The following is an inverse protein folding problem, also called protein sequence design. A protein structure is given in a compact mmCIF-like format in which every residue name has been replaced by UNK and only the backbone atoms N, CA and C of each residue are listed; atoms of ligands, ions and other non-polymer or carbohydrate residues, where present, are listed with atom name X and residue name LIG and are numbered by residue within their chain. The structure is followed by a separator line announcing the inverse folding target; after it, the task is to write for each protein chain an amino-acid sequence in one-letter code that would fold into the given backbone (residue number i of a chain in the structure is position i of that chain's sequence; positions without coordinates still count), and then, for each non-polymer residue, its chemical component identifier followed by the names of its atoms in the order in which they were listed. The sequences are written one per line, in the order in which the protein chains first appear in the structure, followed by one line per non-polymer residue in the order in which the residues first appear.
data_IF_857828030213
#
_entry.id   IF_857828030213
#
_cell.length_a   1.000
_cell.length_b   1.000
_cell.length_c   1.000
_cell.angle_alpha   90.00
_cell.angle_beta   90.00
_cell.angle_gamma   90.00
#
_symmetry.space_group_name_H-M   'P 1'
#
loop_
_entity.id
_entity.type
_entity.pdbx_description
1 polymer ?
#
# COMPACT_ATOMS: atom_id res chain seq x y z
N UNK A 1 6.70 -16.78 -11.16
CA UNK A 1 6.24 -15.97 -10.69
C UNK A 1 5.99 -15.00 -12.03
N UNK A 2 4.96 -13.90 -12.32
CA UNK A 2 4.63 -13.19 -12.88
C UNK A 2 4.90 -11.67 -12.12
N UNK A 3 5.82 -10.86 -12.63
CA UNK A 3 6.27 -9.51 -12.13
C UNK A 3 5.88 -7.87 -12.81
N UNK A 4 5.30 -7.26 -12.79
CA UNK A 4 5.78 -5.78 -13.13
C UNK A 4 6.51 -4.96 -12.19
N UNK A 5 7.48 -4.80 -12.79
CA UNK A 5 8.72 -4.24 -11.80
C UNK A 5 8.69 -2.33 -12.08
N UNK A 6 8.08 -2.10 -10.73
CA UNK A 6 8.55 -0.67 -10.22
C UNK A 6 8.82 -0.48 -9.27
N UNK A 7 10.30 -1.60 -8.77
CA UNK A 7 11.20 -1.46 -7.67
C UNK A 7 12.27 -0.11 -8.05
N UNK A 8 12.49 0.46 -9.00
CA UNK A 8 13.44 0.82 -9.66
C UNK A 8 15.12 0.43 -9.76
N UNK A 9 14.80 -1.20 -9.74
CA UNK A 9 16.28 -1.49 -9.76
C UNK A 9 15.73 -3.51 -10.65
N UNK A 10 16.53 -3.67 -11.56
CA UNK A 10 16.28 -4.33 -12.70
C UNK A 10 16.29 -6.03 -11.76
N UNK A 11 15.13 -6.89 -12.10
CA UNK A 11 14.80 -7.85 -11.40
C UNK A 11 15.63 -9.27 -12.10
N UNK A 12 17.07 -9.84 -12.16
CA UNK A 12 16.83 -10.58 -12.82
C UNK A 12 17.75 -12.02 -11.75
N UNK A 13 16.54 -13.59 -11.61
CA UNK A 13 16.24 -14.17 -11.46
C UNK A 13 15.47 -15.40 -11.95
N UNK A 14 16.00 -16.73 -11.84
CA UNK A 14 15.05 -17.82 -12.54
C UNK A 14 13.89 -17.65 -11.89
N UNK A 15 12.71 -18.34 -12.64
CA UNK A 15 11.56 -18.90 -12.09
C UNK A 15 10.79 -17.49 -11.95
N UNK A 16 11.47 -15.98 -12.18
CA UNK A 16 10.81 -14.40 -11.99
C UNK A 16 10.43 -14.43 -13.45
N UNK A 17 9.41 -14.23 -14.26
CA UNK A 17 8.91 -13.38 -15.22
C UNK A 17 8.57 -11.76 -15.35
N UNK A 18 9.64 -11.10 -15.68
CA UNK A 18 9.03 -9.72 -15.85
C UNK A 18 8.31 -9.12 -16.87
N UNK A 19 7.05 -8.77 -16.58
CA UNK A 19 6.19 -8.91 -17.84
C UNK A 19 6.37 -7.65 -18.19
N UNK A 20 6.58 -6.83 -17.17
CA UNK A 20 6.58 -4.63 -17.45
C UNK A 20 7.74 -4.25 -16.58
N UNK A 21 8.00 -3.52 -16.82
CA UNK A 21 9.13 -2.53 -16.13
C UNK A 21 8.67 -1.11 -16.55
N UNK A 22 8.80 -0.24 -15.35
CA UNK A 22 8.66 1.59 -15.08
C UNK A 22 9.92 2.32 -14.84
N UNK A 23 10.67 3.47 -15.35
CA UNK A 23 11.53 3.55 -15.07
C UNK A 23 10.84 4.71 -14.03
N UNK A 24 11.19 4.88 -12.80
CA UNK A 24 10.91 5.90 -11.37
C UNK A 24 12.01 7.23 -11.28
N UNK A 25 11.56 8.34 -12.15
CA UNK A 25 12.15 9.73 -12.06
C UNK A 25 12.83 10.01 -10.93
N UNK A 26 13.77 10.91 -10.76
CA UNK A 26 13.39 11.37 -9.32
C UNK A 26 12.95 12.03 -9.06
N UNK A 27 12.15 11.76 -7.86
CA UNK A 27 10.69 12.44 -7.18
C UNK A 27 11.15 13.51 -6.51
N UNK A 28 11.16 14.97 -6.30
CA UNK A 28 10.93 15.79 -5.19
C UNK A 28 9.73 14.82 -3.81
N UNK A 29 10.47 14.92 -3.13
CA UNK A 29 9.48 14.17 -2.38
C UNK A 29 8.60 15.63 -1.19
N UNK A 30 9.44 16.47 -1.33
CA UNK A 30 8.74 17.99 -0.82
C UNK A 30 7.76 18.67 -1.45
N UNK A 31 7.49 18.12 -2.73
CA UNK A 31 6.65 18.44 -3.34
C UNK A 31 5.58 17.09 -3.86
N UNK A 32 4.35 17.62 -2.81
CA UNK A 32 3.38 16.54 -3.11
C UNK A 32 2.44 16.83 -4.31
N UNK A 33 3.05 17.35 -5.32
CA UNK A 33 2.18 17.05 -6.58
C UNK A 33 3.32 16.77 -7.16
N UNK A 34 4.55 16.79 -7.90
CA UNK A 34 5.47 15.42 -8.60
C UNK A 34 5.47 14.23 -7.64
N UNK A 35 5.53 13.91 -6.48
CA UNK A 35 5.14 12.63 -5.93
C UNK A 35 3.35 11.55 -6.39
N UNK A 36 2.41 12.38 -6.20
CA UNK A 36 0.82 12.22 -6.50
C UNK A 36 1.22 11.91 -8.43
N UNK A 37 1.74 12.85 -8.84
CA UNK A 37 2.58 13.07 -10.75
C UNK A 37 3.20 11.32 -10.69
N UNK A 38 4.10 11.51 -10.44
CA UNK A 38 4.97 9.98 -10.29
C UNK A 38 4.24 9.11 -10.43
N UNK A 39 3.45 8.62 -8.80
CA UNK A 39 2.65 7.77 -8.44
C UNK A 39 1.88 7.16 -9.51
N UNK A 40 1.12 8.39 -10.19
CA UNK A 40 0.12 8.46 -11.35
C UNK A 40 0.47 7.34 -12.41
N UNK A 41 1.86 7.68 -12.94
CA UNK A 41 2.33 7.43 -13.87
C UNK A 41 3.23 5.81 -14.26
N UNK A 42 3.08 5.79 -12.59
CA UNK A 42 3.73 4.30 -12.13
C UNK A 42 2.48 3.03 -12.37
N UNK A 43 1.08 3.57 -11.43
CA UNK A 43 -0.12 2.80 -11.37
C UNK A 43 -0.50 2.65 -12.80
N UNK A 44 -0.81 3.34 -13.85
CA UNK A 44 -1.02 3.43 -15.30
C UNK A 44 -0.65 2.28 -16.12
N UNK A 45 0.89 2.82 -16.05
CA UNK A 45 1.63 1.59 -16.55
C UNK A 45 1.73 0.50 -15.92
N UNK A 46 1.72 -0.03 -14.44
CA UNK A 46 1.11 -0.86 -14.00
C UNK A 46 0.13 -1.81 -14.03
N UNK A 47 -1.35 -1.10 -14.29
CA UNK A 47 -2.42 -1.10 -14.21
C UNK A 47 -2.86 -2.75 -15.18
N UNK A 48 -2.62 -2.59 -16.66
CA UNK A 48 -2.92 -3.85 -17.55
C UNK A 48 -1.98 -5.04 -17.23
N UNK A 49 -1.24 -5.07 -16.39
CA UNK A 49 -0.22 -6.12 -16.25
C UNK A 49 -0.97 -7.06 -14.66
N UNK A 50 -1.31 -5.57 -13.88
CA UNK A 50 -1.88 -6.32 -12.81
C UNK A 50 -3.04 -6.66 -13.03
N UNK A 51 -3.98 -5.93 -13.60
CA UNK A 51 -5.53 -6.54 -14.03
C UNK A 51 -5.29 -7.89 -14.77
N UNK A 52 -3.65 -8.36 -15.26
CA UNK A 52 -3.72 -9.67 -15.75
C UNK A 52 -3.56 -10.79 -15.02
N UNK A 53 -3.39 -10.48 -14.01
CA UNK A 53 -2.62 -10.56 -12.42
C UNK A 53 -0.99 -11.01 -12.11
N UNK A 54 -0.35 -10.29 -12.70
CA UNK A 54 1.20 -9.98 -12.34
C UNK A 54 0.83 -9.01 -11.07
N UNK A 55 1.82 -9.47 -10.25
CA UNK A 55 2.55 -9.17 -8.82
C UNK A 55 3.24 -7.57 -9.27
N UNK A 56 2.77 -6.91 -7.91
CA UNK A 56 3.75 -5.81 -8.18
C UNK A 56 4.78 -5.25 -7.65
N UNK A 57 5.71 -5.23 -8.11
CA UNK A 57 7.57 -4.88 -6.93
C UNK A 57 7.29 -3.47 -7.03
N UNK A 58 7.05 -2.95 -5.73
CA UNK A 58 6.54 -1.54 -5.34
C UNK A 58 8.12 -0.60 -5.52
N UNK A 59 7.64 0.39 -5.82
CA UNK A 59 9.07 1.78 -5.27
C UNK A 59 9.45 1.30 -3.82
N UNK A 60 10.80 1.38 -3.47
CA UNK A 60 11.50 1.81 -2.00
C UNK A 60 10.92 2.80 -1.27
N UNK A 61 10.15 4.03 -1.63
CA UNK A 61 9.72 5.13 -0.82
C UNK A 61 8.40 5.21 -0.33
N UNK A 62 8.07 5.04 0.85
CA UNK A 62 6.63 4.19 1.15
C UNK A 62 5.72 5.07 0.94
N UNK A 63 6.21 6.16 0.84
CA UNK A 63 4.98 7.44 0.39
C UNK A 63 4.44 7.31 -0.92
N UNK A 64 5.44 6.90 -2.16
CA UNK A 64 5.50 6.68 -3.25
C UNK A 64 4.50 5.46 -3.27
N UNK A 65 5.08 4.26 -2.75
CA UNK A 65 4.33 3.45 -2.80
C UNK A 65 2.47 3.32 -2.46
N UNK A 66 2.33 3.53 -1.24
CA UNK A 66 0.80 4.01 -0.65
C UNK A 66 0.43 4.65 -1.77
N UNK A 67 0.47 5.76 -2.88
CA UNK A 67 -0.17 6.53 -3.50
C UNK A 67 -0.36 5.61 -4.94
N UNK A 68 0.79 4.91 -5.23
CA UNK A 68 0.68 4.12 -6.24
C UNK A 68 -0.42 2.83 -6.13
N UNK A 69 -0.31 2.08 -4.91
CA UNK A 69 -1.10 1.51 -4.22
C UNK A 69 -2.84 1.97 -4.60
N UNK A 70 -2.73 2.99 -4.09
CA UNK A 70 -4.54 3.93 -3.86
C UNK A 70 -4.80 4.26 -5.38
N UNK A 71 -4.08 4.40 -6.24
CA UNK A 71 -4.23 4.50 -7.71
C UNK A 71 -4.36 3.71 -8.01
N UNK A 72 -3.77 2.76 -8.14
CA UNK A 72 -4.01 1.35 -9.08
C UNK A 72 -4.99 0.22 -8.42
N UNK A 73 -5.74 0.30 -7.07
CA UNK A 73 -6.97 0.09 -6.58
C UNK A 73 -8.01 0.99 -7.37
N UNK A 74 -7.67 1.81 -7.46
CA UNK A 74 -8.92 2.90 -8.39
C UNK A 74 -9.17 2.59 -9.66
N UNK A 75 -8.29 2.08 -10.39
CA UNK A 75 -7.82 1.46 -11.58
C UNK A 75 -8.53 0.38 -11.80
N UNK A 76 -8.16 -0.76 -11.36
CA UNK A 76 -8.56 -1.59 -11.78
C UNK A 76 -9.41 -2.23 -10.86
N UNK A 77 -9.72 -1.96 -9.77
CA UNK A 77 -11.06 -2.40 -9.27
C UNK A 77 -10.90 -3.26 -7.95
N UNK A 78 -9.21 -3.81 -7.84
CA UNK A 78 -9.16 -4.70 -6.63
C UNK A 78 -7.77 -4.32 -6.21
N UNK A 79 -7.73 -4.99 -4.92
CA UNK A 79 -5.87 -4.52 -4.16
C UNK A 79 -4.92 -5.64 -5.02
N UNK A 80 -3.77 -5.06 -5.30
CA UNK A 80 -2.89 -5.49 -6.06
C UNK A 80 -2.38 -6.35 -4.65
N UNK A 81 -2.22 -8.09 -5.84
CA UNK A 81 -0.64 -8.81 -5.00
C UNK A 81 0.87 -7.75 -4.93
N UNK A 82 1.15 -7.84 -3.92
CA UNK A 82 2.62 -7.37 -3.97
C UNK A 82 3.60 -8.52 -3.73
N UNK A 83 4.83 -7.81 -4.12
CA UNK A 83 5.90 -8.65 -4.31
C UNK A 83 7.34 -8.08 -3.09
N UNK A 84 8.28 -8.65 -2.74
CA UNK A 84 9.03 -7.82 -2.56
C UNK A 84 10.71 -9.14 -2.88
N UNK A 85 11.88 -8.23 -2.93
CA UNK A 85 12.99 -9.28 -2.66
C UNK A 85 13.53 -9.03 -1.29
N UNK A 86 13.80 -10.12 -0.40
CA UNK A 86 15.01 -9.89 0.51
C UNK A 86 16.13 -10.39 0.27
N UNK A 87 17.31 -9.86 1.28
CA UNK A 87 18.59 -10.05 1.18
C UNK A 87 18.88 -11.35 1.46
N UNK A 88 19.36 -12.38 0.70
CA UNK A 88 20.22 -13.64 1.06
C UNK A 88 21.06 -14.07 0.85
N UNK A 89 22.07 -14.51 1.41
CA UNK A 89 23.57 -14.85 0.63
C UNK A 89 24.20 -13.30 -0.04
N UNK A 90 23.60 -12.62 0.51
CA UNK A 90 24.20 -11.05 -0.43
C UNK A 90 23.49 -10.64 -1.74
N UNK A 91 22.70 -11.74 -2.05
CA UNK A 91 21.86 -11.42 -3.16
C UNK A 91 20.19 -11.27 -2.73
N UNK A 92 19.42 -10.64 -3.84
CA UNK A 92 18.18 -9.98 -3.96
C UNK A 92 17.48 -11.18 -4.12
N UNK A 93 16.45 -11.77 -3.26
CA UNK A 93 15.99 -12.92 -4.05
C UNK A 93 14.84 -12.76 -4.14
N UNK A 94 13.84 -13.18 -4.95
CA UNK A 94 12.14 -13.18 -5.21
C UNK A 94 11.41 -14.36 -4.76
N UNK A 95 10.54 -14.84 -4.44
CA UNK A 95 10.24 -15.99 -4.01
C UNK A 95 8.23 -15.48 -3.80
N UNK A 96 7.45 -16.74 -3.99
CA UNK A 96 5.82 -16.76 -3.61
C UNK A 96 5.95 -16.36 -1.93
N UNK A 97 6.62 -16.94 -0.99
CA UNK A 97 6.77 -16.69 0.17
C UNK A 97 7.07 -15.04 0.25
N UNK A 98 7.55 -14.09 -0.49
CA UNK A 98 7.23 -12.74 -0.07
C UNK A 98 6.73 -12.42 -1.06
N UNK A 99 5.23 -12.33 -0.69
CA UNK A 99 4.29 -12.27 -1.55
C UNK A 99 2.90 -11.86 -0.50
N UNK A 100 2.50 -10.36 -0.20
CA UNK A 100 1.28 -10.31 -0.11
C UNK A 100 0.15 -9.81 -0.77
N UNK A 101 -1.27 -10.87 -0.56
CA UNK A 101 -2.18 -10.47 -1.09
C UNK A 101 -2.75 -9.38 -0.35
N UNK A 102 -3.11 -7.94 -1.06
CA UNK A 102 -3.93 -7.09 0.14
C UNK A 102 -4.83 -7.13 -0.25
N UNK A 103 -5.95 -7.67 -0.77
CA UNK A 103 -6.79 -7.87 -1.05
C UNK A 103 -7.69 -8.86 0.24
N UNK A 104 -6.61 -9.86 0.80
CA UNK A 104 -6.91 -10.84 1.41
C UNK A 104 -6.66 -10.02 2.82
N UNK A 105 -5.61 -9.84 3.17
CA UNK A 105 -5.01 -8.42 4.32
C UNK A 105 -6.07 -7.44 4.91
N UNK A 106 -6.78 -7.04 3.38
CA UNK A 106 -8.38 -6.37 4.11
C UNK A 106 -8.91 -6.78 4.04
N UNK A 107 -9.72 -7.77 4.25
CA UNK A 107 -10.90 -8.45 4.02
C UNK A 107 -10.65 -9.31 5.57
N UNK A 108 -9.60 -9.87 6.06
CA UNK A 108 -9.50 -9.92 7.40
C UNK A 108 -9.35 -9.12 8.30
N UNK A 109 -8.43 -7.65 7.85
CA UNK A 109 -8.70 -6.21 8.47
C UNK A 109 -10.49 -5.86 9.06
N UNK A 110 -11.30 -6.20 7.91
CA UNK A 110 -12.84 -6.20 8.13
C UNK A 110 -13.20 -6.49 9.11
N UNK A 111 -13.29 -8.14 9.40
CA UNK A 111 -13.57 -8.87 10.12
C UNK A 111 -12.81 -8.25 11.56
N UNK A 112 -11.61 -8.16 11.54
CA UNK A 112 -11.04 -7.48 13.18
C UNK A 112 -11.53 -6.03 13.29
N UNK A 113 -11.98 -5.45 12.32
CA UNK A 113 -12.87 -4.41 12.64
C UNK A 113 -13.67 -3.72 14.11
N UNK A 114 -14.46 -5.00 14.06
CA UNK A 114 -15.23 -5.03 15.30
C UNK A 114 -14.61 -5.34 16.56
N UNK A 115 -13.79 -6.14 16.40
CA UNK A 115 -12.85 -6.20 18.13
C UNK A 115 -11.92 -5.28 18.13
N UNK A 116 -11.17 -4.38 17.45
CA UNK A 116 -10.22 -3.41 17.61
C UNK A 116 -10.70 -2.21 17.50
N UNK A 117 -11.51 -1.95 16.70
CA UNK A 117 -12.14 -0.20 16.39
C UNK A 117 -13.64 0.03 17.28
N UNK A 118 -14.58 -1.23 16.74
CA UNK A 118 -16.11 -0.61 17.07
C UNK A 118 -16.38 -1.32 18.35
N UNK A 119 -16.12 -2.22 19.66
CA UNK A 119 -16.40 -2.56 20.37
C UNK A 119 -15.70 -1.69 21.59
N UNK A 120 -14.53 -1.43 21.56
CA UNK A 120 -13.74 -0.22 22.37
C UNK A 120 -14.68 1.28 22.15
N UNK A 121 -15.16 1.72 20.87
CA UNK A 121 -15.82 2.82 20.80
C UNK A 121 -17.47 2.66 21.67
N UNK A 122 -17.44 1.40 21.46
CA UNK A 122 -18.84 1.34 22.37
C UNK A 122 -18.83 1.01 23.39
N UNK A 123 -18.09 1.19 24.28
CA UNK A 123 -17.63 0.86 25.77
C UNK A 123 -17.35 2.22 26.34
N UNK A 124 -16.87 2.93 24.91
CA UNK A 124 -16.22 4.47 25.63
C UNK A 124 -17.32 5.01 25.90
N UNK A 125 -18.50 5.18 24.92
CA UNK A 125 -19.84 5.56 24.75
C UNK A 125 -20.62 5.62 25.58
N UNK A 126 -20.81 3.96 26.27
CA UNK A 126 -21.47 3.70 26.89
C UNK A 126 -21.19 4.50 28.95
N UNK A 127 -20.08 4.25 29.01
CA UNK A 127 -19.19 4.61 30.36
C UNK A 127 -18.61 6.20 30.23
N UNK A 128 -19.04 7.24 29.86
CA UNK A 128 -17.99 8.13 29.42
C UNK A 128 -17.30 8.36 30.88
N UNK A 129 -16.17 8.53 30.88
CA UNK A 129 -15.24 8.54 31.69
C UNK A 129 -15.20 10.62 32.15
N UNK A 130 -14.94 10.52 33.25
CA UNK A 130 -15.19 11.93 34.32
C UNK A 130 -14.59 13.00 33.57
N UNK A 131 -13.94 13.49 32.61
CA UNK A 131 -12.76 13.98 31.56
C UNK A 131 -13.84 14.15 30.19
N UNK A 132 -14.78 13.33 29.79
CA UNK A 132 -15.00 13.21 28.23
C UNK A 132 -16.16 14.45 28.63
N UNK A 133 -16.62 14.81 29.43
CA UNK A 133 -17.86 15.88 29.95
C UNK A 133 -16.98 17.31 28.94
N UNK A 134 -18.12 18.00 28.01
CA UNK A 134 -17.56 19.30 27.56
C UNK A 134 -17.57 20.47 28.41
N UNK A 135 -15.98 21.06 28.66
CA UNK A 135 -15.80 22.15 29.78
C UNK A 135 -16.57 23.12 29.65
N UNK A 136 -17.96 23.64 30.72
CA UNK A 136 -18.76 24.22 30.04
C UNK A 136 -17.94 25.91 30.17
N UNK A 137 -16.94 26.10 29.96
CA UNK A 137 -16.30 27.40 29.27
C UNK A 137 -17.94 28.41 28.83
N UNK A 138 -18.51 29.07 29.76
CA UNK A 138 -19.46 29.93 29.39
C UNK A 138 -18.83 30.72 30.73
N UNK A 139 -17.46 31.18 30.23
CA UNK A 139 -17.03 32.41 30.62
C UNK A 139 -18.03 33.80 30.44
N UNK A 140 -19.30 34.41 31.66
CA UNK A 140 -19.56 35.30 31.37
C UNK A 140 -19.12 36.88 31.00
N UNK A 141 -19.89 37.23 29.75
CA UNK A 141 -19.82 38.55 29.49
C UNK A 141 -19.99 39.56 30.77
#
# INVERSE_FOLDING_TARGET
MRIYNASGHPIRQDGVEVVGSVEIPNVNVADPEDVVEVATQIAEAAAPAVYEGALLALPGMSILAAIVLARLHGLVGFWPRVAWAAREDGRFVWSDARVADLFALRQEAREDRERVLIQPLRRKLAHPTAGDAPGNDRRAA
#
